data_IF_680836938195
#
_entry.id   IF_680836938195
#
_cell.length_a   1.000
_cell.length_b   1.000
_cell.length_c   1.000
_cell.angle_alpha   90.00
_cell.angle_beta   90.00
_cell.angle_gamma   90.00
#
_symmetry.space_group_name_H-M   'P 1'
#
loop_
_entity.id
_entity.type
_entity.pdbx_description
1 polymer ?
#
# COMPACT_ATOMS: atom_id res chain seq x y z
N UNK A 1 -8.12 -20.56 4.26
CA UNK A 1 -8.26 -20.51 2.60
C UNK A 1 -6.76 -20.09 2.35
N UNK A 2 -6.64 -20.02 0.85
CA UNK A 2 -4.94 -20.68 -0.32
C UNK A 2 -4.45 -18.71 0.62
N UNK A 3 -3.08 -18.86 1.35
CA UNK A 3 -2.44 -17.96 1.80
C UNK A 3 -2.07 -16.46 0.36
N UNK A 4 -1.89 -17.45 -0.69
CA UNK A 4 -1.29 -16.83 -1.93
C UNK A 4 -2.36 -16.00 -2.45
N UNK A 5 -3.81 -16.66 -2.53
CA UNK A 5 -5.20 -15.97 -2.73
C UNK A 5 -5.51 -14.56 -2.24
N UNK A 6 -4.95 -14.88 -0.68
CA UNK A 6 -4.96 -13.51 0.26
C UNK A 6 -4.31 -12.51 -0.04
N UNK A 7 -2.92 -13.35 -0.12
CA UNK A 7 -2.03 -11.71 -0.70
C UNK A 7 -2.60 -10.99 -2.31
N UNK A 8 -3.02 -11.99 -3.28
CA UNK A 8 -3.52 -11.14 -4.69
C UNK A 8 -4.73 -10.37 -3.72
N UNK A 9 -5.59 -10.95 -2.97
CA UNK A 9 -6.66 -9.68 -2.74
C UNK A 9 -5.92 -8.85 -2.47
N UNK A 10 -5.58 -8.76 -1.40
CA UNK A 10 -4.54 -7.64 -0.41
C UNK A 10 -3.84 -6.90 -1.48
N UNK A 11 -3.50 -7.06 -2.26
CA UNK A 11 -2.50 -6.64 -3.53
C UNK A 11 -3.83 -5.25 -3.77
N UNK A 12 -4.77 -6.12 -4.35
CA UNK A 12 -5.47 -5.55 -5.50
C UNK A 12 -6.63 -4.13 -4.68
N UNK A 13 -6.53 -4.60 -3.47
CA UNK A 13 -7.39 -3.58 -2.05
C UNK A 13 -6.65 -2.86 -1.51
N UNK A 14 -5.01 -3.03 -1.59
CA UNK A 14 -4.47 -2.20 -0.80
C UNK A 14 -4.04 -0.95 -1.53
N UNK A 15 -3.94 -1.31 -3.22
CA UNK A 15 -3.16 -0.28 -4.35
C UNK A 15 -4.18 1.10 -4.78
N UNK A 16 -3.58 2.41 -4.76
CA UNK A 16 -4.71 3.45 -4.90
C UNK A 16 -4.83 3.54 -6.33
N UNK A 17 -5.61 3.79 -6.59
CA UNK A 17 -6.55 3.88 -8.17
C UNK A 17 -6.09 5.32 -8.61
N UNK A 18 -6.02 7.00 -8.11
CA UNK A 18 -5.75 8.10 -8.35
C UNK A 18 -4.85 8.25 -7.05
N UNK A 19 -3.82 9.43 -7.68
CA UNK A 19 -3.01 10.23 -7.00
C UNK A 19 -2.99 11.77 -7.38
N UNK A 20 -2.50 12.54 -6.93
CA UNK A 20 -2.47 13.95 -7.33
C UNK A 20 -1.01 13.91 -7.37
N UNK A 21 -0.83 14.89 -8.72
CA UNK A 21 0.63 15.84 -8.82
C UNK A 21 0.70 16.77 -8.68
N UNK A 22 1.92 17.11 -8.43
CA UNK A 22 2.10 18.62 -8.06
C UNK A 22 2.56 18.97 -9.19
N UNK A 23 1.66 20.26 -10.17
CA UNK A 23 1.72 20.53 -11.38
C UNK A 23 1.80 22.53 -11.18
N UNK A 24 2.98 22.66 -12.07
CA UNK A 24 3.00 24.19 -11.89
C UNK A 24 4.53 24.42 -11.87
N UNK A 25 4.57 25.85 -12.85
CA UNK A 25 5.72 26.24 -13.15
C UNK A 25 5.83 28.08 -12.52
N UNK A 26 7.30 28.41 -12.03
CA UNK A 26 7.17 30.02 -11.49
C UNK A 26 6.57 30.12 -10.45
N UNK A 27 6.90 29.50 -9.68
CA UNK A 27 6.33 29.73 -8.12
C UNK A 27 4.65 29.11 -7.65
N UNK A 28 3.73 29.18 -8.53
CA UNK A 28 2.96 28.67 -8.01
C UNK A 28 2.73 27.20 -8.44
N UNK A 29 2.02 26.66 -7.77
CA UNK A 29 1.27 24.90 -7.45
C UNK A 29 0.21 24.73 -6.79
N UNK A 30 -0.06 23.91 -7.85
CA UNK A 30 -1.70 23.27 -7.88
C UNK A 30 -1.25 21.64 -8.31
N UNK A 31 -2.37 20.63 -7.06
CA UNK A 31 -2.43 19.58 -7.08
C UNK A 31 -3.61 18.88 -8.45
N UNK A 32 -3.37 18.05 -8.99
CA UNK A 32 -3.84 17.53 -10.52
C UNK A 32 -4.45 15.74 -9.97
N UNK A 33 -5.53 15.88 -9.86
CA UNK A 33 -5.74 14.36 -9.97
C UNK A 33 -5.31 13.74 -11.26
N UNK A 34 -4.60 12.50 -11.00
CA UNK A 34 -4.29 11.63 -12.68
C UNK A 34 -4.56 10.28 -11.86
N UNK A 35 -4.65 9.65 -12.90
CA UNK A 35 -4.88 7.91 -12.81
C UNK A 35 -3.24 7.35 -12.71
N UNK A 36 -3.46 6.30 -11.71
CA UNK A 36 -2.30 5.41 -11.34
C UNK A 36 -2.33 4.48 -12.85
N UNK A 37 -0.70 4.30 -13.25
CA UNK A 37 -0.31 2.94 -13.85
C UNK A 37 -0.79 1.56 -13.30
N UNK A 38 -0.76 0.11 -13.71
CA UNK A 38 -1.20 -0.77 -13.06
C UNK A 38 0.01 -1.28 -12.24
N UNK A 39 0.98 -1.02 -13.02
CA UNK A 39 2.65 -1.15 -12.27
C UNK A 39 3.11 -0.69 -11.35
N UNK A 40 2.42 0.43 -11.15
CA UNK A 40 2.52 1.10 -10.35
C UNK A 40 1.40 1.37 -8.90
N UNK A 41 0.42 0.84 -9.29
CA UNK A 41 -0.23 0.33 -8.15
C UNK A 41 0.22 -0.80 -7.15
N UNK A 42 0.24 -1.99 -8.09
CA UNK A 42 1.07 -2.97 -7.60
C UNK A 42 2.11 -2.77 -6.52
N UNK A 43 3.48 -2.03 -6.93
CA UNK A 43 4.57 -1.33 -6.00
C UNK A 43 4.20 -0.79 -4.97
N UNK A 44 3.12 0.22 -5.18
CA UNK A 44 3.13 1.05 -3.55
C UNK A 44 1.84 0.09 -2.86
N UNK A 45 1.22 -0.56 -3.19
CA UNK A 45 0.47 -1.46 -2.45
C UNK A 45 1.46 -2.65 -2.15
N UNK A 46 2.57 -2.94 -2.02
CA UNK A 46 3.37 -3.46 -1.58
C UNK A 46 4.29 -3.02 -0.66
N UNK A 47 4.45 -1.99 -0.89
CA UNK A 47 5.13 -0.69 -0.29
C UNK A 47 4.57 -0.43 0.82
N UNK A 48 3.29 0.06 0.64
CA UNK A 48 2.77 0.23 2.31
C UNK A 48 2.35 -0.43 3.18
N UNK A 49 1.67 -2.20 2.37
CA UNK A 49 1.62 -2.85 3.67
C UNK A 49 3.39 -3.64 3.86
N UNK A 50 4.29 -3.45 3.33
CA UNK A 50 5.60 -3.99 3.82
C UNK A 50 6.39 -2.86 5.15
N UNK A 51 5.59 -1.47 4.72
CA UNK A 51 6.14 -0.08 5.60
C UNK A 51 4.85 -0.29 7.25
N UNK A 52 4.01 -1.03 6.90
CA UNK A 52 2.71 -0.82 7.98
C UNK A 52 3.42 -1.68 8.71
N UNK A 53 3.72 -3.06 8.19
CA UNK A 53 4.21 -4.40 9.00
C UNK A 53 5.46 -4.05 9.88
N UNK A 54 6.19 -3.47 9.36
CA UNK A 54 7.83 -2.86 10.08
C UNK A 54 7.29 -2.00 10.73
N UNK A 55 6.48 -1.06 10.75
CA UNK A 55 6.31 -0.24 11.82
C UNK A 55 4.93 -0.12 12.83
N UNK A 56 4.38 -1.59 12.62
CA UNK A 56 3.94 -2.38 13.92
C UNK A 56 4.30 -3.21 14.34
N UNK A 57 5.70 -4.14 13.92
CA UNK A 57 6.47 -4.99 14.70
C UNK A 57 7.59 -4.27 15.42
N UNK A 58 7.68 -2.38 14.99
CA UNK A 58 8.74 -1.72 15.89
C UNK A 58 8.22 -1.94 17.41
N UNK A 59 9.09 -2.19 18.23
CA UNK A 59 9.04 -2.33 19.61
C UNK A 59 7.69 -3.09 20.08
N UNK A 60 7.80 -3.92 19.10
CA UNK A 60 6.31 -4.73 19.74
C UNK A 60 6.32 -6.15 19.89
N UNK A 61 5.51 -6.77 20.88
CA UNK A 61 5.77 -8.48 21.18
C UNK A 61 5.93 -9.13 20.05
N UNK A 62 5.09 -9.24 19.86
CA UNK A 62 4.68 -9.79 18.03
C UNK A 62 5.75 -9.48 17.24
N UNK A 63 5.79 -10.61 16.17
CA UNK A 63 7.04 -11.03 15.37
C UNK A 63 6.69 -9.99 14.27
N UNK A 64 7.33 -9.23 13.52
CA UNK A 64 7.29 -9.48 12.06
C UNK A 64 6.18 -9.67 11.27
N UNK A 65 6.93 -10.96 11.25
CA UNK A 65 5.82 -12.28 10.52
C UNK A 65 4.43 -12.52 10.74
N UNK A 66 3.72 -12.11 12.08
CA UNK A 66 2.81 -11.63 12.69
C UNK A 66 1.96 -10.67 12.44
N UNK A 67 2.62 -9.36 12.51
CA UNK A 67 2.17 -8.14 12.05
C UNK A 67 1.96 -8.16 10.62
N UNK A 68 2.81 -9.13 9.87
CA UNK A 68 2.34 -9.10 8.38
C UNK A 68 1.04 -9.49 7.94
N UNK A 69 1.16 -11.33 8.75
CA UNK A 69 -0.24 -11.63 8.39
C UNK A 69 -1.22 -10.87 8.81
N UNK A 70 -1.50 -10.49 9.72
CA UNK A 70 -2.63 -9.43 10.22
C UNK A 70 -2.68 -8.32 9.17
N UNK A 71 -1.92 -7.79 8.49
CA UNK A 71 -1.74 -6.47 7.88
C UNK A 71 -2.57 -7.06 6.31
N UNK A 72 -2.07 -8.38 6.05
CA UNK A 72 -2.84 -9.28 4.92
C UNK A 72 -4.01 -9.81 5.02
N UNK A 73 -3.94 -10.45 6.16
CA UNK A 73 -5.97 -10.58 6.11
C UNK A 73 -6.89 -9.18 6.20
N UNK A 74 -6.00 -8.03 6.99
CA UNK A 74 -7.12 -7.10 6.93
C UNK A 74 -7.47 -6.52 5.33
N UNK A 75 -6.01 -6.66 4.94
CA UNK A 75 -6.34 -6.20 4.01
C UNK A 75 -7.17 -6.73 2.25
N UNK A 76 -6.71 -8.05 2.52
CA UNK A 76 -7.66 -9.11 1.82
C UNK A 76 -9.32 -8.98 2.09
N UNK A 77 -9.96 -8.91 2.90
CA UNK A 77 -10.76 -7.94 3.83
C UNK A 77 -11.64 -6.80 2.58
#
# INVERSE_FOLDING_TARGET
QNPLQVLVNAIINSGPREDSTRIGRAGTVRRQAVDVSPLRRVNQAIWLLCTGAREAAFRNIKTIAECLADELINAAK
#
